data_IF_064175012113
#
_entry.id   IF_064175012113
#
_cell.length_a   1.000
_cell.length_b   1.000
_cell.length_c   1.000
_cell.angle_alpha   90.00
_cell.angle_beta   90.00
_cell.angle_gamma   90.00
#
_symmetry.space_group_name_H-M   'P 1'
#
loop_
_entity.id
_entity.type
_entity.pdbx_description
1 polymer ?
#
# COMPACT_ATOMS: atom_id res chain seq x y z
N UNK A 1 -8.85 13.71 -16.63
CA UNK A 1 -9.74 13.81 -15.54
C UNK A 1 -9.18 13.64 -14.42
N UNK A 2 -9.61 14.26 -13.44
CA UNK A 2 -9.31 13.73 -11.66
C UNK A 2 -9.14 13.01 -11.37
N UNK A 3 -9.89 11.90 -11.94
CA UNK A 3 -10.36 10.48 -11.13
C UNK A 3 -11.32 10.32 -10.22
N UNK A 4 -12.37 11.27 -10.67
CA UNK A 4 -13.82 10.63 -9.61
C UNK A 4 -14.32 9.66 -9.34
N UNK A 5 -14.52 9.16 -11.00
CA UNK A 5 -15.02 7.92 -11.37
C UNK A 5 -14.28 6.83 -11.21
N UNK A 6 -12.65 6.64 -11.15
CA UNK A 6 -12.11 5.55 -10.24
C UNK A 6 -12.08 5.61 -9.07
N UNK A 7 -11.74 6.69 -8.43
CA UNK A 7 -11.83 6.79 -7.07
C UNK A 7 -13.31 6.42 -6.29
N UNK A 8 -14.58 6.56 -7.20
CA UNK A 8 -16.02 6.21 -6.53
C UNK A 8 -15.92 4.58 -6.51
N UNK A 9 -15.12 4.31 -7.77
CA UNK A 9 -15.11 2.52 -7.57
C UNK A 9 -14.22 1.90 -6.74
N UNK A 10 -12.84 2.77 -6.43
CA UNK A 10 -12.17 1.99 -5.51
C UNK A 10 -12.79 2.28 -4.34
N UNK A 11 -13.40 3.42 -3.38
CA UNK A 11 -14.39 3.48 -2.55
C UNK A 11 -15.35 2.54 -1.97
N UNK A 12 -16.15 2.44 -3.23
CA UNK A 12 -17.25 1.45 -2.79
C UNK A 12 -16.50 -0.46 -2.76
N UNK A 13 -15.43 -0.59 -3.72
CA UNK A 13 -14.66 -2.01 -3.37
C UNK A 13 -14.15 -1.70 -1.99
N UNK A 14 -13.45 -1.07 -1.16
CA UNK A 14 -12.98 -0.57 -0.11
C UNK A 14 -13.57 -0.49 1.05
N UNK A 15 -15.32 0.08 0.38
CA UNK A 15 -16.56 -0.41 1.45
C UNK A 15 -17.03 -2.07 1.77
N UNK A 16 -17.58 -2.57 0.63
CA UNK A 16 -17.31 -3.44 0.63
C UNK A 16 -16.74 -4.88 1.57
N UNK A 17 -15.56 -4.67 1.07
CA UNK A 17 -14.06 -5.43 1.15
C UNK A 17 -13.73 -5.80 2.79
N UNK A 18 -13.60 -4.18 3.16
CA UNK A 18 -12.87 -4.18 4.51
C UNK A 18 -14.02 -3.57 5.50
N UNK A 19 -15.16 -2.97 5.01
CA UNK A 19 -16.03 -2.89 6.05
C UNK A 19 -17.25 -3.55 6.11
N UNK A 20 -17.68 -4.49 4.98
CA UNK A 20 -18.85 -5.58 5.05
C UNK A 20 -20.04 -4.56 4.57
N UNK A 21 -19.87 -3.28 4.09
CA UNK A 21 -20.99 -2.57 3.49
C UNK A 21 -21.61 -2.69 1.85
N UNK A 22 -22.84 -2.67 2.19
CA UNK A 22 -23.09 -2.81 0.80
C UNK A 22 -23.78 -1.85 -0.15
N UNK A 23 -22.31 -1.32 -0.96
CA UNK A 23 -22.58 0.25 -1.81
C UNK A 23 -23.63 -0.41 -3.10
N UNK A 24 -24.12 1.24 -3.37
CA UNK A 24 -24.58 1.08 -5.01
C UNK A 24 -23.68 2.17 -5.40
N UNK A 25 -23.29 1.68 -6.92
CA UNK A 25 -23.32 3.20 -7.16
C UNK A 25 -23.87 3.67 -8.30
N UNK A 26 -23.73 5.06 -8.62
CA UNK A 26 -24.78 5.41 -9.74
C UNK A 26 -23.98 7.04 -10.66
N UNK A 27 -24.26 6.64 -11.78
CA UNK A 27 -23.05 7.46 -12.97
C UNK A 27 -24.38 8.77 -12.99
N UNK A 28 -24.44 10.05 -12.73
CA UNK A 28 -24.57 11.23 -13.11
C UNK A 28 -23.64 11.79 -14.50
N UNK A 29 -22.75 11.60 -14.90
CA UNK A 29 -21.80 12.10 -15.92
C UNK A 29 -22.72 11.40 -17.05
N UNK A 30 -24.07 12.10 -17.70
CA UNK A 30 -24.56 11.78 -18.80
C UNK A 30 -23.94 12.26 -20.35
N UNK A 31 -22.67 13.46 -20.12
CA UNK A 31 -22.16 14.14 -20.85
C UNK A 31 -21.03 13.30 -21.31
N UNK A 32 -20.47 12.08 -21.14
CA UNK A 32 -19.87 11.20 -21.54
C UNK A 32 -20.39 9.94 -21.21
N UNK A 33 -20.62 9.32 -22.65
CA UNK A 33 -21.09 7.93 -22.44
C UNK A 33 -20.29 7.31 -22.19
N UNK A 34 -18.84 6.92 -22.11
CA UNK A 34 -17.54 6.29 -21.85
C UNK A 34 -17.76 6.44 -20.65
N UNK A 35 -17.84 7.12 -20.02
CA UNK A 35 -17.67 7.62 -17.96
C UNK A 35 -18.93 6.47 -17.32
N UNK A 36 -19.98 6.12 -18.03
CA UNK A 36 -21.29 5.60 -17.08
C UNK A 36 -21.19 3.97 -17.53
N UNK A 37 -20.17 3.98 -18.25
CA UNK A 37 -19.68 2.06 -19.01
C UNK A 37 -18.60 2.06 -18.34
N UNK A 38 -17.87 3.07 -17.97
CA UNK A 38 -15.94 2.86 -17.06
C UNK A 38 -16.74 2.83 -15.66
N UNK A 39 -17.74 3.33 -14.90
CA UNK A 39 -18.05 2.97 -13.81
C UNK A 39 -18.79 1.92 -13.20
N UNK A 40 -19.67 1.34 -14.54
CA UNK A 40 -20.32 0.07 -14.70
C UNK A 40 -19.08 -0.84 -14.62
N UNK A 41 -17.90 -0.73 -14.98
CA UNK A 41 -16.94 -1.79 -15.22
C UNK A 41 -16.19 -2.13 -14.09
N UNK A 42 -16.09 -0.50 -13.42
CA UNK A 42 -15.33 -0.68 -12.26
C UNK A 42 -16.35 -1.38 -11.17
N UNK A 43 -17.35 -1.20 -11.06
CA UNK A 43 -18.48 -1.48 -10.02
C UNK A 43 -18.27 -3.30 -10.25
N UNK A 44 -18.56 -3.92 -11.88
CA UNK A 44 -18.17 -5.56 -11.75
C UNK A 44 -16.72 -5.63 -11.39
N UNK A 45 -16.15 -4.80 -11.38
CA UNK A 45 -14.45 -5.38 -11.25
C UNK A 45 -13.95 -5.64 -9.91
N UNK A 46 -14.83 -4.42 -9.02
CA UNK A 46 -15.15 -4.94 -7.61
C UNK A 46 -16.35 -5.78 -6.72
N UNK A 47 -16.56 -5.92 -7.88
CA UNK A 47 -18.29 -7.12 -7.62
C UNK A 47 -19.21 -5.91 -6.72
N UNK A 48 -19.72 -5.07 -6.99
CA UNK A 48 -20.34 -4.02 -6.43
C UNK A 48 -21.60 -3.57 -7.48
N UNK A 49 -22.73 -3.43 -6.83
CA UNK A 49 -24.20 -3.21 -7.60
C UNK A 49 -23.92 -1.67 -8.20
N UNK A 50 -24.68 -1.66 -9.43
CA UNK A 50 -24.33 -0.35 -10.57
C UNK A 50 -26.13 -0.24 -10.52
N UNK A 51 -26.31 0.98 -10.59
CA UNK A 51 -27.60 1.61 -11.01
C UNK A 51 -27.68 1.79 -12.52
N UNK A 52 -28.32 1.44 -13.15
CA UNK A 52 -28.42 1.66 -14.63
C UNK A 52 -29.08 2.94 -14.49
N UNK A 53 -28.30 4.14 -15.79
CA UNK A 53 -27.90 4.85 -15.83
C UNK A 53 -27.80 5.28 -17.90
N UNK A 54 -28.69 6.31 -17.79
CA UNK A 54 -28.50 6.48 -19.41
C UNK A 54 -28.57 7.95 -19.70
N UNK A 55 -27.71 8.72 -21.00
CA UNK A 55 -27.38 9.70 -21.57
C UNK A 55 -28.31 10.38 -21.90
N UNK A 56 -29.76 10.42 -21.98
CA UNK A 56 -31.14 10.91 -21.99
C UNK A 56 -31.88 11.50 -20.71
N UNK A 57 -31.27 11.00 -19.70
CA UNK A 57 -31.91 11.27 -18.23
C UNK A 57 -31.15 12.32 -18.06
N UNK A 58 -31.94 12.98 -17.07
CA UNK A 58 -31.40 14.24 -16.30
C UNK A 58 -30.72 13.93 -15.28
N UNK A 59 -29.19 14.59 -14.58
CA UNK A 59 -28.52 13.83 -13.64
C UNK A 59 -29.26 13.74 -12.40
N UNK A 60 -30.13 14.75 -12.12
CA UNK A 60 -30.79 14.81 -10.74
C UNK A 60 -31.78 13.59 -10.83
N UNK A 61 -32.15 13.07 -11.81
CA UNK A 61 -33.75 12.63 -12.05
C UNK A 61 -33.03 10.70 -11.79
N UNK A 62 -32.12 10.60 -12.40
CA UNK A 62 -30.99 9.63 -12.12
C UNK A 62 -30.40 9.25 -10.32
N UNK A 63 -29.93 10.69 -9.67
CA UNK A 63 -29.92 10.53 -8.66
C UNK A 63 -30.65 10.25 -7.51
N UNK A 64 -31.74 10.68 -8.36
CA UNK A 64 -33.45 10.54 -7.16
C UNK A 64 -33.72 9.16 -7.26
N UNK A 65 -33.67 8.41 -8.90
CA UNK A 65 -34.06 7.02 -8.50
C UNK A 65 -33.07 6.09 -8.04
N UNK A 66 -31.70 6.78 -8.07
CA UNK A 66 -31.11 5.54 -7.29
C UNK A 66 -31.09 5.33 -6.08
N UNK A 67 -31.08 7.05 -5.29
CA UNK A 67 -31.67 7.00 -3.48
C UNK A 67 -33.34 6.33 -3.84
N UNK A 68 -34.22 6.37 -4.83
CA UNK A 68 -35.39 5.48 -3.78
C UNK A 68 -35.05 4.23 -3.97
N UNK A 69 -33.98 3.20 -5.48
CA UNK A 69 -33.51 1.99 -5.40
C UNK A 69 -32.60 1.50 -3.94
N UNK A 70 -31.58 2.71 -3.75
CA UNK A 70 -30.96 1.97 -2.68
C UNK A 70 -31.53 2.01 -1.38
N UNK A 71 -32.87 2.98 -1.14
CA UNK A 71 -33.69 2.32 0.04
C UNK A 71 -34.48 1.41 -0.07
N UNK A 72 -35.28 1.30 -1.49
CA UNK A 72 -36.13 0.19 -1.39
C UNK A 72 -35.05 -1.35 -0.91
N UNK A 73 -34.09 -1.75 -1.67
CA UNK A 73 -32.81 -2.59 -1.70
C UNK A 73 -32.25 -2.37 -0.68
N UNK A 74 -32.07 -2.17 0.29
CA UNK A 74 -31.50 -2.17 1.91
C UNK A 74 -29.89 -1.86 1.60
N UNK A 75 -29.59 -1.05 0.41
CA UNK A 75 -27.91 -0.33 0.27
C UNK A 75 -27.54 0.64 1.55
N UNK A 76 -26.32 0.29 2.13
CA UNK A 76 -25.68 0.82 3.03
C UNK A 76 -25.66 2.17 3.17
N UNK A 77 -24.83 2.04 1.84
CA UNK A 77 -24.33 2.92 0.76
C UNK A 77 -24.73 3.57 -0.41
N UNK A 78 -24.94 4.96 -0.64
CA UNK A 78 -25.25 5.07 -2.22
C UNK A 78 -24.23 6.19 -2.18
N UNK A 79 -22.94 5.83 -3.96
CA UNK A 79 -21.92 6.91 -4.42
C UNK A 79 -22.53 7.24 -5.70
N UNK A 80 -22.44 8.35 -5.79
CA UNK A 80 -23.09 9.02 -6.78
C UNK A 80 -21.69 9.65 -7.34
N UNK A 81 -21.48 9.34 -9.00
CA UNK A 81 -19.88 9.82 -9.18
C UNK A 81 -21.12 10.98 -10.58
N UNK A 82 -20.60 12.28 -10.51
CA UNK A 82 -21.06 13.52 -11.10
C UNK A 82 -20.05 13.71 -12.10
N UNK A 83 -20.84 14.51 -13.24
CA UNK A 83 -19.74 15.17 -14.04
C UNK A 83 -18.48 16.43 -13.55
N UNK A 84 -17.64 16.51 -14.52
CA UNK A 84 -16.56 17.08 -14.10
C UNK A 84 -15.74 17.97 -15.41
N UNK A 85 -15.74 19.03 -15.28
CA UNK A 85 -15.02 19.14 -16.29
C UNK A 85 -13.64 20.08 -15.66
N UNK A 86 -12.74 20.71 -16.66
CA UNK A 86 -11.64 21.22 -16.36
C UNK A 86 -12.04 22.56 -16.32
N UNK A 87 -12.65 23.58 -16.60
CA UNK A 87 -13.51 24.15 -17.17
C UNK A 87 -14.71 24.44 -15.79
N UNK A 88 -14.79 25.65 -14.29
CA UNK A 88 -15.87 25.77 -13.64
C UNK A 88 -16.65 26.51 -14.73
N UNK A 89 -17.85 26.04 -15.02
CA UNK A 89 -19.02 26.57 -15.65
C UNK A 89 -19.92 26.73 -14.98
N UNK A 90 -21.19 27.65 -15.13
CA UNK A 90 -22.51 28.19 -14.44
C UNK A 90 -23.53 26.83 -14.38
N UNK A 91 -23.45 26.38 -15.63
CA UNK A 91 -24.21 25.47 -15.70
C UNK A 91 -24.07 24.25 -15.12
N UNK A 92 -22.69 23.67 -14.94
CA UNK A 92 -22.48 22.66 -14.45
C UNK A 92 -22.60 22.81 -12.93
N UNK A 93 -22.17 24.40 -12.14
CA UNK A 93 -22.52 24.43 -11.17
C UNK A 93 -23.65 23.97 -10.53
N UNK A 94 -24.62 24.57 -11.40
CA UNK A 94 -26.07 24.88 -11.14
C UNK A 94 -26.39 23.19 -11.04
N UNK A 95 -26.19 22.67 -11.86
CA UNK A 95 -26.60 20.88 -11.82
C UNK A 95 -26.22 20.26 -11.16
N UNK A 96 -25.09 20.65 -10.44
CA UNK A 96 -24.19 19.76 -8.86
C UNK A 96 -25.14 20.23 -7.86
N UNK A 97 -25.52 21.36 -7.57
CA UNK A 97 -26.08 22.22 -6.53
C UNK A 97 -27.65 21.37 -7.06
N UNK A 98 -28.42 20.66 -7.92
CA UNK A 98 -29.60 20.46 -7.55
C UNK A 98 -29.34 18.71 -7.33
N UNK A 99 -28.20 18.57 -7.90
CA UNK A 99 -28.12 16.90 -7.65
C UNK A 99 -27.58 16.60 -5.98
N UNK A 100 -26.84 17.93 -5.45
CA UNK A 100 -26.73 18.24 -4.26
C UNK A 100 -28.10 17.65 -3.14
N UNK A 101 -28.63 19.36 -3.81
CA UNK A 101 -30.03 19.31 -3.09
C UNK A 101 -30.91 18.15 -3.06
N UNK A 102 -31.39 17.53 -4.02
CA UNK A 102 -32.05 16.31 -3.93
C UNK A 102 -31.84 15.28 -3.36
N UNK A 103 -30.40 15.06 -3.11
CA UNK A 103 -29.77 14.07 -2.32
C UNK A 103 -29.73 14.28 -0.61
N UNK A 104 -29.03 14.91 0.04
CA UNK A 104 -29.06 15.51 0.97
C UNK A 104 -27.99 14.91 1.71
N UNK A 105 -26.83 14.55 0.55
CA UNK A 105 -25.95 13.62 0.80
C UNK A 105 -25.19 13.81 2.42
N UNK A 106 -24.47 12.85 3.47
CA UNK A 106 -23.82 13.01 4.54
C UNK A 106 -22.32 13.49 3.79
N UNK A 107 -21.92 13.40 2.60
CA UNK A 107 -20.62 13.20 2.24
C UNK A 107 -20.53 14.01 0.47
N UNK A 108 -20.01 15.15 0.76
CA UNK A 108 -19.38 15.52 -0.08
C UNK A 108 -18.09 15.60 -0.41
N UNK A 109 -17.76 14.97 -1.39
CA UNK A 109 -15.98 14.65 -1.12
C UNK A 109 -15.69 15.33 -3.00
N UNK A 110 -15.03 16.24 -2.85
CA UNK A 110 -14.52 17.25 -4.13
C UNK A 110 -13.03 15.80 -4.31
N UNK A 111 -12.69 15.81 -5.57
CA UNK A 111 -11.70 14.96 -6.11
C UNK A 111 -10.85 15.53 -6.77
N UNK A 112 -9.45 15.95 -6.46
CA UNK A 112 -8.34 16.79 -7.36
C UNK A 112 -7.25 15.77 -7.41
N UNK A 113 -6.79 16.24 -8.80
CA UNK A 113 -5.31 15.60 -9.29
C UNK A 113 -4.26 16.15 -8.35
N UNK A 114 -3.07 15.78 -7.43
CA UNK A 114 -2.20 16.21 -7.08
C UNK A 114 -1.02 16.81 -8.08
N UNK A 115 -1.39 16.48 -9.40
CA UNK A 115 -0.37 16.91 -10.11
C UNK A 115 -0.67 18.48 -11.20
N UNK A 116 -2.19 18.65 -10.69
CA UNK A 116 -2.51 19.52 -11.43
C UNK A 116 -2.13 21.29 -10.87
N UNK A 117 -1.34 21.28 -9.73
CA UNK A 117 -1.04 22.08 -8.88
C UNK A 117 -1.65 23.48 -8.97
N UNK A 118 -1.67 24.64 -9.27
CA UNK A 118 -2.60 26.15 -9.28
C UNK A 118 -4.00 25.88 -9.82
N UNK A 119 -3.88 25.38 -10.64
CA UNK A 119 -5.43 25.12 -11.40
C UNK A 119 -6.40 24.08 -10.50
N UNK A 120 -5.33 23.56 -9.66
CA UNK A 120 -6.50 22.21 -8.07
C UNK A 120 -6.95 23.13 -7.24
N UNK A 121 -5.88 24.09 -6.87
CA UNK A 121 -6.47 24.97 -6.01
C UNK A 121 -7.85 26.17 -6.27
N UNK A 122 -7.27 26.79 -7.42
CA UNK A 122 -8.78 27.55 -8.25
C UNK A 122 -9.99 26.58 -8.33
N UNK A 123 -9.93 25.49 -8.71
CA UNK A 123 -11.33 24.50 -8.97
C UNK A 123 -11.69 24.74 -7.64
N UNK A 124 -10.78 23.88 -6.77
CA UNK A 124 -11.57 23.68 -5.35
C UNK A 124 -11.93 24.59 -4.42
N UNK A 125 -11.59 25.91 -4.39
CA UNK A 125 -11.96 27.06 -4.11
C UNK A 125 -13.21 27.59 -4.55
N UNK A 126 -13.11 27.60 -6.25
CA UNK A 126 -14.62 27.41 -6.60
C UNK A 126 -15.61 26.65 -5.92
N UNK A 127 -15.60 24.83 -6.07
CA UNK A 127 -16.30 24.08 -5.34
C UNK A 127 -16.68 24.75 -4.06
N UNK A 128 -15.72 24.72 -3.31
CA UNK A 128 -15.91 24.95 -1.91
C UNK A 128 -17.00 26.17 -1.36
N UNK A 129 -16.62 26.90 -2.42
CA UNK A 129 -17.77 28.56 -2.09
C UNK A 129 -19.01 28.30 -2.86
N UNK A 130 -19.27 27.37 -3.82
CA UNK A 130 -20.70 26.84 -4.06
C UNK A 130 -21.27 25.16 -3.13
N UNK A 131 -20.98 24.91 -2.56
CA UNK A 131 -21.25 23.61 -2.05
C UNK A 131 -20.29 23.33 -1.05
N UNK A 132 -21.32 22.79 -0.34
CA UNK A 132 -21.25 22.59 1.16
C UNK A 132 -20.53 20.85 1.16
N UNK A 133 -19.16 21.32 0.73
CA UNK A 133 -17.82 20.18 0.74
C UNK A 133 -17.75 19.71 2.28
N UNK A 134 -17.60 18.67 2.30
CA UNK A 134 -17.17 17.55 3.44
C UNK A 134 -15.64 17.30 3.59
N UNK A 135 -15.46 16.80 2.34
CA UNK A 135 -13.72 16.15 2.23
C UNK A 135 -13.50 16.64 1.17
N UNK A 136 -11.71 16.64 1.14
CA UNK A 136 -10.94 16.06 -0.25
C UNK A 136 -10.07 15.05 -0.48
N UNK A 137 -10.37 14.37 -2.00
CA UNK A 137 -9.55 13.54 -2.03
C UNK A 137 -8.39 13.70 -3.34
N UNK A 138 -7.50 13.44 -2.96
CA UNK A 138 -6.11 13.61 -3.42
C UNK A 138 -5.82 12.28 -4.20
N UNK A 139 -5.81 12.43 -5.81
CA UNK A 139 -5.74 11.56 -6.70
C UNK A 139 -3.82 11.47 -7.29
N UNK A 140 -3.13 10.49 -7.65
CA UNK A 140 -2.17 10.48 -8.55
C UNK A 140 -0.82 11.19 -7.88
N UNK A 141 -1.05 10.18 -6.29
CA UNK A 141 -0.25 10.81 -5.18
C UNK A 141 1.33 10.68 -5.40
N UNK A 142 1.39 9.55 -6.19
CA UNK A 142 2.16 8.54 -6.50
C UNK A 142 3.13 9.33 -7.79
N UNK A 143 2.59 10.43 -8.36
CA UNK A 143 3.26 11.41 -9.08
C UNK A 143 3.90 12.16 -8.44
N UNK A 144 3.08 12.86 -6.99
CA UNK A 144 3.68 13.98 -6.07
C UNK A 144 4.68 13.45 -5.51
N UNK A 145 6.04 13.96 -5.49
CA UNK A 145 7.21 13.34 -4.84
C UNK A 145 7.18 14.13 -3.43
N UNK A 146 6.64 14.98 -3.54
CA UNK A 146 6.93 16.09 -2.07
C UNK A 146 5.35 15.95 -1.06
N UNK A 147 4.60 15.95 -1.77
CA UNK A 147 2.82 16.09 -1.60
C UNK A 147 2.32 17.45 -0.81
N UNK A 148 3.42 18.05 -1.80
CA UNK A 148 2.88 19.75 -1.39
C UNK A 148 1.53 20.33 -2.10
N UNK A 149 0.51 19.46 -2.54
CA UNK A 149 -0.46 19.67 -2.78
C UNK A 149 -1.60 19.29 -2.26
N UNK A 150 -0.96 18.61 -0.73
CA UNK A 150 -2.05 18.72 0.21
C UNK A 150 -2.09 19.53 1.26
N UNK A 151 -1.15 20.64 1.45
CA UNK A 151 -0.83 21.37 2.00
C UNK A 151 -1.59 22.64 1.31
N UNK A 152 -1.62 23.49 0.21
CA UNK A 152 -2.46 24.16 -0.40
C UNK A 152 -3.56 23.94 -0.85
N UNK A 153 -4.42 22.59 -0.67
CA UNK A 153 -5.50 22.09 -0.79
C UNK A 153 -6.48 22.32 0.58
N UNK A 154 -5.65 21.77 1.65
CA UNK A 154 -5.89 21.84 2.69
C UNK A 154 -6.28 23.34 3.28
N UNK A 155 -5.10 24.14 2.96
CA UNK A 155 -5.56 25.64 3.11
C UNK A 155 -6.51 26.20 2.30
N UNK A 156 -6.63 26.16 1.32
CA UNK A 156 -7.62 26.60 0.51
C UNK A 156 -9.11 26.53 0.91
N UNK A 157 -9.31 25.06 0.73
CA UNK A 157 -10.88 24.48 0.96
C UNK A 157 -11.11 24.57 3.00
N UNK A 158 -10.08 24.93 3.43
CA UNK A 158 -10.28 24.41 4.75
C UNK A 158 -11.17 22.59 5.08
N UNK A 159 -10.83 22.31 4.41
CA UNK A 159 -11.68 21.07 4.30
C UNK A 159 -11.19 19.49 4.66
N UNK A 160 -10.92 18.67 5.75
CA UNK A 160 -10.35 17.70 5.99
C UNK A 160 -10.13 16.46 4.75
N UNK A 161 -8.46 16.82 3.94
CA UNK A 161 -8.29 15.26 3.11
C UNK A 161 -8.66 14.01 4.23
N UNK A 162 -9.45 13.15 3.34
CA UNK A 162 -10.14 12.11 3.65
C UNK A 162 -9.02 10.96 3.20
N UNK A 163 -9.18 11.00 1.69
CA UNK A 163 -8.38 10.07 1.14
C UNK A 163 -7.35 10.26 0.34
N UNK A 164 -6.24 9.71 0.07
CA UNK A 164 -5.07 9.30 -1.06
C UNK A 164 -5.47 8.18 -2.25
N UNK A 165 -5.07 8.88 -3.34
CA UNK A 165 -5.32 7.73 -4.53
C UNK A 165 -3.61 7.44 -4.90
N UNK A 166 -2.60 6.87 -4.63
CA UNK A 166 -1.59 6.34 -4.76
C UNK A 166 -1.20 4.93 -6.12
N UNK A 167 -2.20 5.10 -6.95
CA UNK A 167 -1.79 4.02 -8.23
C UNK A 167 -3.03 4.07 -8.74
N UNK A 168 -3.26 3.09 -9.98
CA UNK A 168 -3.99 2.51 -11.03
C UNK A 168 -5.11 1.65 -10.53
N UNK A 169 -4.39 0.68 -9.16
CA UNK A 169 -5.21 -0.60 -9.09
C UNK A 169 -6.39 -0.36 -8.14
N UNK A 170 -7.02 -1.18 -8.07
CA UNK A 170 -7.97 -1.05 -7.62
C UNK A 170 -7.78 -1.04 -5.94
N UNK A 171 -7.19 -1.71 -5.03
CA UNK A 171 -6.42 -1.48 -4.00
C UNK A 171 -5.58 -0.21 -3.49
N UNK A 172 -5.55 0.54 -4.60
CA UNK A 172 -4.73 1.97 -4.06
C UNK A 172 -5.57 3.24 -4.14
N UNK A 173 -6.02 2.85 -2.47
CA UNK A 173 -6.83 4.18 -1.90
C UNK A 173 -6.21 3.76 -0.23
N UNK A 174 -5.65 4.66 -0.25
CA UNK A 174 -5.25 5.06 1.53
C UNK A 174 -6.29 5.77 2.12
N UNK A 175 -6.53 5.89 3.46
CA UNK A 175 -6.73 6.91 4.09
C UNK A 175 -5.77 7.80 4.27
N UNK A 176 -6.18 9.15 4.04
CA UNK A 176 -5.36 9.97 4.70
C UNK A 176 -4.79 10.36 6.40
N UNK A 177 -3.07 10.17 6.48
CA UNK A 177 -2.79 9.74 7.39
C UNK A 177 -1.87 11.53 7.52
N UNK A 178 -2.18 12.32 8.66
CA UNK A 178 -1.40 13.83 8.32
C UNK A 178 0.08 13.53 8.67
N UNK A 179 0.63 12.65 9.72
CA UNK A 179 2.03 12.70 10.02
C UNK A 179 2.96 11.71 9.44
N UNK A 180 2.45 10.92 8.38
CA UNK A 180 2.71 10.23 7.03
C UNK A 180 3.14 11.54 6.39
N UNK A 181 2.54 12.10 5.70
CA UNK A 181 2.70 13.68 4.57
C UNK A 181 3.65 14.43 5.03
N UNK A 182 3.42 15.20 6.30
CA UNK A 182 4.23 15.60 6.89
C UNK A 182 5.68 15.49 6.93
N UNK A 183 6.20 13.62 7.89
CA UNK A 183 7.39 13.22 7.22
C UNK A 183 7.76 13.63 6.14
N UNK A 184 6.70 13.02 4.93
CA UNK A 184 7.34 12.38 3.66
C UNK A 184 7.82 14.35 3.39
N UNK A 185 6.75 15.14 3.59
CA UNK A 185 7.55 16.16 3.25
C UNK A 185 8.57 16.94 4.07
N UNK A 186 9.15 16.63 4.65
CA UNK A 186 10.30 17.01 5.62
C UNK A 186 11.37 16.20 5.35
N UNK A 187 10.73 15.57 4.10
CA UNK A 187 12.34 13.65 3.82
C UNK A 187 12.97 12.61 5.01
N UNK A 188 11.75 12.92 6.01
CA UNK A 188 12.14 12.22 7.15
C UNK A 188 11.60 10.56 6.87
N UNK A 189 11.13 9.94 5.30
CA UNK A 189 10.58 8.91 5.05
C UNK A 189 9.43 8.91 5.68
N UNK A 190 8.92 7.27 5.43
CA UNK A 190 7.56 6.95 5.74
C UNK A 190 7.53 5.21 6.84
N UNK A 191 8.43 5.53 7.81
CA UNK A 191 8.94 5.04 8.60
C UNK A 191 7.47 4.15 9.43
N UNK A 192 6.37 4.84 9.51
CA UNK A 192 5.04 4.08 10.10
C UNK A 192 4.58 3.55 8.66
N UNK A 193 4.30 3.47 7.53
CA UNK A 193 4.22 2.83 6.84
C UNK A 193 5.07 1.35 6.49
N UNK A 194 5.89 1.46 6.74
CA UNK A 194 6.54 0.25 7.13
C UNK A 194 6.44 -0.49 8.39
N UNK A 195 6.22 0.05 9.62
CA UNK A 195 6.05 -0.51 10.24
C UNK A 195 4.12 -1.47 10.46
N UNK A 196 3.26 -0.78 9.71
CA UNK A 196 1.88 -1.25 9.44
C UNK A 196 2.14 -2.10 8.63
N UNK A 197 2.64 -2.02 7.45
CA UNK A 197 2.90 -3.32 6.64
C UNK A 197 3.59 -4.34 7.07
N UNK A 198 4.67 -4.02 7.61
CA UNK A 198 5.13 -5.44 8.37
C UNK A 198 4.24 -6.01 9.49
N UNK A 199 3.30 -5.07 10.40
CA UNK A 199 2.26 -5.91 11.02
C UNK A 199 1.26 -6.30 10.44
N UNK A 200 0.89 -6.02 8.98
CA UNK A 200 0.04 -6.61 8.14
C UNK A 200 0.57 -7.67 7.75
N UNK A 201 1.80 -7.59 7.40
CA UNK A 201 2.04 -8.82 6.74
C UNK A 201 2.46 -10.04 7.36
N UNK A 202 2.76 -9.33 8.70
CA UNK A 202 3.52 -10.85 9.35
C UNK A 202 1.55 -11.43 10.18
N UNK A 203 1.67 -12.58 9.57
CA UNK A 203 0.86 -13.87 9.80
C UNK A 203 1.22 -14.11 11.27
N UNK A 204 0.44 -13.46 12.11
CA UNK A 204 0.49 -13.43 13.97
C UNK A 204 0.56 -15.15 14.06
N UNK A 205 -0.11 -15.91 13.22
CA UNK A 205 0.06 -17.15 14.12
C UNK A 205 0.80 -17.96 13.91
N UNK A 206 1.46 -17.26 12.62
CA UNK A 206 2.82 -18.19 12.34
C UNK A 206 4.41 -17.42 13.40
N UNK A 207 4.15 -16.30 13.21
CA UNK A 207 5.10 -15.80 14.13
C UNK A 207 5.10 -15.76 15.67
N UNK A 208 3.53 -16.36 16.21
CA UNK A 208 3.78 -16.97 17.44
C UNK A 208 4.24 -18.30 17.58
N UNK A 209 4.12 -18.87 16.36
CA UNK A 209 4.79 -20.36 16.18
C UNK A 209 6.23 -20.60 16.06
N UNK A 210 6.87 -19.03 14.82
CA UNK A 210 8.34 -19.58 14.78
C UNK A 210 8.82 -18.79 16.77
N UNK A 211 7.91 -17.98 17.23
CA UNK A 211 8.16 -17.70 18.86
C UNK A 211 8.15 -18.27 20.14
N UNK A 212 7.24 -19.52 19.70
CA UNK A 212 6.85 -20.77 20.55
C UNK A 212 8.24 -21.95 20.25
N UNK A 213 8.80 -21.98 19.16
CA UNK A 213 9.56 -22.95 19.02
C UNK A 213 10.77 -22.40 19.77
N UNK A 214 11.31 -20.53 19.22
CA UNK A 214 12.58 -20.51 19.76
C UNK A 214 12.55 -20.54 21.54
N UNK A 215 11.14 -20.06 22.35
CA UNK A 215 10.85 -20.25 23.47
C UNK A 215 11.25 -22.45 23.87
N UNK A 216 10.59 -23.11 23.38
CA UNK A 216 10.70 -24.36 23.25
C UNK A 216 12.42 -25.04 23.23
N UNK A 217 12.95 -24.03 22.53
CA UNK A 217 14.51 -24.62 22.03
C UNK A 217 14.82 -25.29 20.61
N UNK A 218 13.55 -25.47 20.27
CA UNK A 218 13.54 -26.51 18.87
C UNK A 218 14.73 -25.42 17.73
N UNK A 219 15.33 -26.46 17.47
CA UNK A 219 16.59 -25.95 16.56
C UNK A 219 15.73 -25.35 14.96
N UNK A 220 16.07 -24.17 14.87
CA UNK A 220 16.01 -23.81 13.45
C UNK A 220 16.16 -24.53 12.19
N UNK A 221 15.28 -24.77 11.49
CA UNK A 221 15.91 -25.96 10.83
C UNK A 221 15.82 -25.47 8.90
N UNK A 222 16.33 -26.03 8.01
CA UNK A 222 16.06 -25.22 6.05
C UNK A 222 15.02 -25.52 6.27
N UNK A 223 14.26 -26.07 6.20
CA UNK A 223 12.63 -26.21 6.06
C UNK A 223 12.09 -24.46 6.29
N UNK A 224 12.02 -24.36 7.69
CA UNK A 224 11.75 -23.21 8.56
C UNK A 224 12.08 -21.68 7.30
N UNK A 225 13.80 -22.00 7.45
CA UNK A 225 14.47 -21.10 6.31
C UNK A 225 13.55 -20.61 5.14
N UNK A 226 13.30 -21.65 4.46
CA UNK A 226 12.61 -22.00 3.30
C UNK A 226 11.39 -21.09 3.60
N UNK A 227 10.18 -21.50 4.38
CA UNK A 227 9.42 -20.93 4.51
C UNK A 227 9.16 -18.83 4.90
N UNK A 228 10.45 -18.72 5.49
CA UNK A 228 10.81 -17.05 5.58
C UNK A 228 10.99 -16.93 4.02
N UNK A 229 11.62 -17.31 3.39
CA UNK A 229 11.62 -16.84 2.34
C UNK A 229 10.67 -16.90 0.79
N UNK A 230 9.78 -17.83 1.53
CA UNK A 230 8.68 -17.06 0.85
C UNK A 230 7.63 -15.99 1.10
N UNK A 231 7.29 -16.07 2.91
CA UNK A 231 6.77 -14.69 3.12
C UNK A 231 7.49 -13.57 2.80
N UNK A 232 8.97 -13.42 2.52
CA UNK A 232 9.51 -12.23 2.18
C UNK A 232 9.30 -12.20 0.88
N UNK A 233 9.23 -12.98 -0.47
CA UNK A 233 8.45 -13.07 -1.45
C UNK A 233 7.65 -12.37 -1.99
N UNK A 234 6.52 -13.21 -0.81
CA UNK A 234 5.17 -12.26 -0.81
C UNK A 234 5.06 -11.04 -0.26
N UNK A 235 5.68 -10.61 0.38
CA UNK A 235 5.63 -9.20 1.05
C UNK A 235 6.54 -8.20 0.22
N UNK A 236 6.75 -8.50 -1.18
CA UNK A 236 7.10 -7.76 -2.38
C UNK A 236 8.21 -8.06 -2.43
N UNK A 237 9.29 -8.84 -2.29
CA UNK A 237 10.80 -8.63 -2.03
C UNK A 237 11.40 -7.75 -1.26
N UNK A 238 12.60 -7.87 -1.21
CA UNK A 238 14.15 -7.30 -0.19
C UNK A 238 13.80 -5.53 -0.93
N UNK A 239 13.37 -5.42 -2.17
CA UNK A 239 13.65 -4.27 -2.91
C UNK A 239 13.01 -3.55 -2.57
N UNK A 240 11.50 -4.29 -2.46
CA UNK A 240 9.94 -3.35 -1.88
C UNK A 240 10.32 -3.04 -0.11
N UNK A 241 10.84 -3.02 0.67
CA UNK A 241 11.46 -3.13 1.82
C UNK A 241 12.83 -1.93 1.94
N UNK A 242 13.94 -2.00 1.25
CA UNK A 242 14.80 -1.15 0.86
C UNK A 242 14.20 0.02 0.43
N UNK A 243 13.22 0.41 -0.89
CA UNK A 243 12.65 1.27 -1.29
C UNK A 243 11.84 1.95 -0.55
N UNK A 244 11.58 1.58 0.87
CA UNK A 244 10.76 2.15 2.07
C UNK A 244 11.80 2.95 2.90
N UNK A 245 12.59 2.36 3.11
CA UNK A 245 14.13 2.90 4.20
C UNK A 245 14.30 4.40 3.54
N UNK A 246 14.50 5.40 5.05
CA UNK A 246 14.58 6.17 4.41
C UNK A 246 16.14 6.56 3.91
N UNK A 247 16.95 7.04 2.95
CA UNK A 247 17.77 7.41 2.10
C UNK A 247 18.22 5.93 1.31
N UNK A 248 17.10 5.04 1.17
CA UNK A 248 17.54 4.09 0.13
C UNK A 248 17.85 4.93 -1.36
N UNK A 249 17.34 5.78 -1.94
CA UNK A 249 17.22 6.53 -2.44
C UNK A 249 18.81 6.59 -3.41
N UNK A 250 19.23 7.13 -2.14
CA UNK A 250 21.10 7.13 -2.77
C UNK A 250 21.89 5.52 -2.37
N UNK A 251 21.52 4.74 -2.36
CA UNK A 251 22.16 3.38 -2.47
C UNK A 251 22.59 3.30 -3.83
N UNK A 252 23.85 2.60 -4.21
CA UNK A 252 24.83 2.44 -5.46
C UNK A 252 23.50 1.43 -6.02
N UNK A 253 23.31 1.05 -7.26
CA UNK A 253 22.70 0.51 -8.49
C UNK A 253 23.40 -0.75 -8.13
N UNK A 254 24.83 -1.02 -8.18
CA UNK A 254 25.49 -2.25 -7.95
C UNK A 254 24.86 -2.89 -6.29
N UNK A 255 24.16 -2.38 -5.66
CA UNK A 255 23.26 -2.64 -3.95
C UNK A 255 22.18 -3.21 -4.71
N UNK A 256 21.52 -2.32 -5.77
CA UNK A 256 20.26 -2.60 -6.02
C UNK A 256 19.97 -3.85 -7.23
N UNK A 257 20.86 -4.05 -7.79
CA UNK A 257 21.11 -5.29 -8.64
C UNK A 257 21.55 -6.27 -7.97
N UNK A 258 22.33 -6.75 -6.96
CA UNK A 258 22.64 -7.91 -6.18
C UNK A 258 21.21 -8.36 -5.30
N UNK A 259 19.91 -7.37 -5.10
CA UNK A 259 19.04 -8.06 -4.60
C UNK A 259 17.80 -8.52 -5.45
N UNK A 260 18.38 -9.88 -6.36
CA UNK A 260 17.52 -10.00 -7.07
C UNK A 260 16.37 -11.00 -6.79
N UNK A 261 14.94 -11.31 -7.28
CA UNK A 261 14.30 -11.87 -7.08
C UNK A 261 14.53 -13.54 -7.13
N UNK A 262 15.28 -13.48 -8.40
CA UNK A 262 15.94 -14.77 -8.85
C UNK A 262 17.14 -15.42 -8.15
N UNK A 263 17.59 -14.60 -6.90
CA UNK A 263 18.17 -15.29 -5.98
C UNK A 263 17.62 -16.16 -5.17
N UNK A 264 16.22 -15.54 -4.54
CA UNK A 264 15.14 -16.13 -3.80
C UNK A 264 14.84 -17.24 -4.35
N UNK A 265 14.50 -17.41 -5.79
CA UNK A 265 14.26 -18.40 -6.53
C UNK A 265 15.22 -19.89 -6.07
N UNK A 266 16.33 -19.67 -6.53
CA UNK A 266 17.64 -20.39 -6.69
C UNK A 266 17.98 -20.67 -5.00
N UNK A 267 17.47 -20.17 -3.74
CA UNK A 267 17.71 -20.66 -2.60
C UNK A 267 16.44 -21.60 -2.43
N UNK A 268 15.31 -20.96 -3.28
CA UNK A 268 13.91 -22.02 -2.61
C UNK A 268 14.10 -23.36 -3.55
N UNK A 269 14.74 -23.49 -4.86
CA UNK A 269 14.68 -24.63 -5.66
C UNK A 269 15.63 -25.29 -5.18
N UNK A 270 16.95 -24.76 -4.49
CA UNK A 270 18.14 -25.73 -3.85
C UNK A 270 17.20 -26.51 -2.69
N UNK A 271 16.92 -25.66 -1.78
CA UNK A 271 16.24 -26.64 -0.73
C UNK A 271 14.69 -27.28 -1.18
N UNK A 272 13.87 -27.45 -2.04
CA UNK A 272 12.96 -28.07 -2.36
C UNK A 272 13.56 -28.94 -3.07
N UNK A 273 15.06 -29.09 -3.53
CA UNK A 273 15.29 -30.74 -4.53
C UNK A 273 16.16 -31.48 -3.04
N UNK A 274 16.09 -30.92 -2.06
CA UNK A 274 16.49 -31.77 -0.86
C UNK A 274 15.26 -32.69 -0.23
N UNK A 275 15.53 -33.75 0.66
CA UNK A 275 14.58 -34.78 0.76
C UNK A 275 14.13 -33.63 2.41
N UNK A 276 13.10 -34.16 2.83
CA UNK A 276 12.54 -33.60 4.11
C UNK A 276 13.67 -34.07 5.38
N UNK A 277 14.36 -35.03 5.47
CA UNK A 277 15.32 -35.71 6.31
C UNK A 277 16.33 -34.61 6.43
N UNK A 278 16.98 -34.58 4.89
CA UNK A 278 18.20 -33.10 4.68
C UNK A 278 17.52 -32.20 5.00
N UNK A 279 16.69 -31.52 4.65
CA UNK A 279 15.90 -29.97 5.75
C UNK A 279 16.03 -30.19 6.97
N UNK A 280 16.12 -31.36 8.11
CA UNK A 280 16.05 -31.35 9.48
C UNK A 280 17.32 -31.46 9.76
N UNK A 281 18.07 -32.35 9.14
CA UNK A 281 19.44 -32.48 9.53
C UNK A 281 20.43 -31.78 8.40
N UNK A 282 20.96 -30.84 8.30
CA UNK A 282 21.94 -30.32 7.14
C UNK A 282 23.34 -30.90 7.16
N UNK A 283 23.78 -31.61 8.12
CA UNK A 283 24.87 -31.76 8.81
C UNK A 283 25.24 -33.13 7.97
N UNK A 284 24.24 -33.87 7.50
CA UNK A 284 23.93 -35.27 6.60
C UNK A 284 24.61 -34.65 4.87
N UNK A 285 24.08 -33.91 4.92
CA UNK A 285 24.24 -33.54 3.40
C UNK A 285 25.77 -33.09 2.88
N UNK A 286 26.38 -34.37 2.52
CA UNK A 286 27.95 -34.66 2.24
C UNK A 286 28.19 -34.50 0.44
N UNK A 287 28.97 -34.73 -0.07
CA UNK A 287 29.65 -34.42 -1.15
C UNK A 287 28.45 -34.86 -2.56
N UNK A 288 28.40 -36.35 -2.39
CA UNK A 288 26.74 -37.43 -3.36
C UNK A 288 26.18 -36.38 -2.89
N UNK A 289 25.55 -36.23 -1.58
CA UNK A 289 24.04 -35.60 -1.70
C UNK A 289 24.13 -33.67 -2.44
N UNK A 290 25.16 -32.82 -1.98
CA UNK A 290 25.44 -31.73 -3.22
C UNK A 290 25.75 -31.95 -4.05
N UNK A 291 26.03 -32.65 -4.70
CA UNK A 291 25.54 -33.04 -6.20
C UNK A 291 24.72 -33.23 -6.91
N UNK A 292 23.72 -34.25 -5.96
CA UNK A 292 22.15 -34.97 -6.47
C UNK A 292 21.31 -33.96 -6.24
N UNK A 293 21.56 -32.72 -4.60
CA UNK A 293 21.01 -31.03 -4.87
C UNK A 293 21.10 -30.28 -5.85
N UNK A 294 22.39 -30.03 -6.23
CA UNK A 294 22.62 -29.11 -7.22
C UNK A 294 22.05 -29.54 -8.56
N UNK A 295 22.02 -30.97 -9.08
CA UNK A 295 21.08 -31.55 -10.35
C UNK A 295 19.97 -31.53 -10.44
N UNK A 296 19.16 -31.79 -9.39
CA UNK A 296 17.77 -31.56 -8.96
C UNK A 296 17.11 -29.71 -9.08
N UNK A 297 18.22 -28.88 -8.33
CA UNK A 297 17.58 -27.51 -8.56
C UNK A 297 18.38 -27.11 -10.00
N UNK A 298 18.89 -27.49 -10.60
CA UNK A 298 19.41 -26.64 -11.64
C UNK A 298 20.56 -25.38 -11.38
N UNK A 299 21.23 -26.01 -9.92
CA UNK A 299 22.30 -25.03 -9.73
C UNK A 299 23.20 -25.63 -9.77
N UNK A 300 25.24 -24.44 -9.61
CA UNK A 300 26.35 -25.53 -9.56
C UNK A 300 25.93 -25.80 -7.39
N UNK A 301 27.39 -26.83 -6.95
CA UNK A 301 27.83 -27.34 -5.77
C UNK A 301 28.15 -26.27 -4.91
N UNK A 302 28.71 -25.24 -5.51
CA UNK A 302 29.01 -23.87 -4.82
C UNK A 302 27.65 -23.41 -4.44
N UNK A 303 27.08 -22.91 -5.28
CA UNK A 303 25.53 -22.66 -4.61
C UNK A 303 24.98 -23.20 -3.30
N UNK A 304 24.98 -24.71 -3.38
CA UNK A 304 24.01 -25.86 -2.65
C UNK A 304 25.58 -24.98 -1.34
N UNK A 305 26.95 -25.23 -1.67
CA UNK A 305 27.76 -25.30 0.13
C UNK A 305 27.35 -23.60 -0.05
N UNK A 306 27.47 -22.63 -0.23
CA UNK A 306 26.79 -21.18 0.11
C UNK A 306 25.76 -21.37 0.83
N UNK A 307 25.34 -21.60 0.38
CA UNK A 307 23.28 -21.99 1.18
C UNK A 307 23.61 -22.44 2.33
N UNK A 308 24.25 -23.85 2.53
CA UNK A 308 24.53 -24.62 3.67
C UNK A 308 25.26 -23.47 4.47
N UNK A 309 26.28 -23.31 4.35
CA UNK A 309 27.47 -22.09 5.06
C UNK A 309 26.41 -20.92 5.55
N UNK A 310 25.85 -19.95 4.65
CA UNK A 310 24.84 -19.03 5.34
C UNK A 310 23.89 -19.42 6.40
N UNK A 311 22.99 -20.68 6.10
CA UNK A 311 22.22 -21.32 7.24
C UNK A 311 23.09 -21.59 8.32
N UNK A 312 24.51 -22.08 8.51
CA UNK A 312 24.81 -22.52 10.00
C UNK A 312 25.30 -20.91 10.66
N UNK A 313 25.76 -20.37 9.27
CA UNK A 313 25.78 -18.60 10.25
C UNK A 313 24.74 -18.45 10.75
N UNK A 314 23.73 -18.31 9.89
CA UNK A 314 22.52 -18.17 11.24
C UNK A 314 21.86 -18.45 12.11
N UNK A 315 22.42 -20.14 12.39
CA UNK A 315 21.68 -20.57 13.03
C UNK A 315 22.65 -20.53 14.09
N UNK A 316 23.99 -20.26 14.02
CA UNK A 316 24.85 -19.53 15.11
C UNK A 316 24.64 -18.42 15.33
N UNK A 317 24.29 -17.42 15.15
CA UNK A 317 24.03 -16.20 15.36
C UNK A 317 22.28 -16.46 16.20
N UNK A 318 21.51 -17.20 15.82
CA UNK A 318 20.22 -17.27 16.53
C UNK A 318 20.55 -18.18 18.00
N UNK A 319 21.70 -19.41 17.65
CA UNK A 319 21.95 -19.63 19.16
C UNK A 319 22.67 -19.08 20.42
N UNK A 320 23.56 -17.77 19.68
CA UNK A 320 24.06 -16.78 20.37
C UNK A 320 22.78 -15.76 21.09
N UNK A 321 21.93 -15.11 20.01
CA UNK A 321 20.86 -14.19 20.64
C UNK A 321 19.99 -15.19 21.98
N UNK A 322 19.64 -16.76 21.47
CA UNK A 322 18.97 -17.22 22.86
C UNK A 322 19.47 -17.45 23.77
N UNK A 323 21.16 -17.54 23.92
CA UNK A 323 21.62 -17.74 25.12
C UNK A 323 22.24 -16.05 26.33
N UNK A 324 20.92 -15.05 25.70
CA UNK A 324 21.36 -13.80 26.60
C UNK A 324 21.64 -12.86 25.63
N UNK A 325 22.18 -12.88 24.74
CA UNK A 325 22.68 -11.89 23.76
C UNK A 325 21.43 -10.29 23.48
N UNK A 326 20.03 -10.71 23.46
CA UNK A 326 19.77 -9.64 23.05
C UNK A 326 19.33 -8.44 24.30
N UNK A 327 18.98 -9.06 25.62
CA UNK A 327 19.85 -7.71 26.48
C UNK A 327 20.71 -7.03 26.75
N UNK A 328 22.31 -7.70 25.86
CA UNK A 328 23.53 -6.90 25.32
C UNK A 328 23.02 -5.84 23.77
N UNK A 329 22.20 -6.26 22.92
CA UNK A 329 22.36 -6.23 21.71
C UNK A 329 21.59 -4.98 21.99
N UNK A 330 20.45 -5.20 22.24
CA UNK A 330 19.70 -3.79 22.90
C UNK A 330 19.91 -2.77 23.81
N UNK A 331 21.07 -3.29 24.49
CA UNK A 331 21.66 -2.03 25.37
C UNK A 331 22.94 -0.96 24.44
N UNK A 332 23.45 -2.06 22.95
CA UNK A 332 24.48 -2.03 22.03
C UNK A 332 23.62 -0.81 21.14
N UNK A 333 22.56 -1.22 20.27
CA UNK A 333 22.03 -0.08 19.61
C UNK A 333 21.05 0.63 20.64
N UNK A 334 21.00 0.84 21.56
CA UNK A 334 20.32 1.98 22.73
C UNK A 334 21.73 2.66 22.69
N UNK A 335 22.62 2.17 22.95
CA UNK A 335 23.99 3.18 23.01
C UNK A 335 24.43 3.79 21.65
N UNK A 336 24.49 3.52 20.48
CA UNK A 336 24.25 3.76 19.18
C UNK A 336 23.55 4.89 18.87
N UNK A 337 22.11 5.19 18.76
CA UNK A 337 20.89 5.80 18.72
C UNK A 337 21.13 6.60 19.92
N UNK A 338 21.81 6.59 21.18
CA UNK A 338 21.82 7.60 22.06
C UNK A 338 22.92 8.57 21.95
N UNK A 339 23.91 7.70 21.32
CA UNK A 339 25.33 8.41 20.73
C UNK A 339 25.93 9.29 20.02
N UNK A 340 24.51 9.19 19.21
CA UNK A 340 24.94 9.98 17.60
C UNK A 340 25.31 11.15 17.27
N UNK A 341 24.44 11.68 18.05
CA UNK A 341 24.59 13.47 18.19
C UNK A 341 25.03 14.45 18.45
N UNK A 342 26.20 14.11 19.83
CA UNK A 342 26.99 14.80 19.92
C UNK A 342 28.67 14.83 19.79
N UNK A 343 28.94 13.78 18.63
CA UNK A 343 30.41 13.75 18.77
C UNK A 343 31.41 14.25 17.38
N UNK A 344 30.44 14.88 16.75
CA UNK A 344 30.92 15.42 15.11
C UNK A 344 31.53 16.99 15.58
N UNK A 345 31.15 17.59 16.66
CA UNK A 345 31.99 19.05 16.79
C UNK A 345 33.03 19.03 16.98
N UNK A 346 33.96 17.75 17.35
CA UNK A 346 35.37 17.91 17.53
C UNK A 346 36.59 17.50 16.57
N UNK A 347 36.46 17.70 15.53
CA UNK A 347 37.48 17.43 14.17
C UNK A 347 37.58 18.13 13.70
N UNK A 348 37.46 19.70 13.40
CA UNK A 348 38.17 21.13 12.34
C UNK A 348 38.60 22.08 13.59
N UNK A 349 39.47 21.80 13.94
CA UNK A 349 40.35 22.95 14.43
C UNK A 349 42.17 22.04 14.94
N UNK A 350 42.24 22.22 13.79
CA UNK A 350 44.45 22.54 13.50
C UNK A 350 44.19 22.31 11.92
#
# INVERSE_FOLDING_TARGET
GSGKTTFSGKLAGLLRSKKGRKPLLAACDVYRPAAIKQLETLAQGVNVDFFPSDVKQKPVDIAKAALADAKLKFYDVLIVDTAGRLHVDSEMMDEIKQVHAALNPIETLFTVDAMTGQDAANTAKAFNEALPLTGVILTKVDGDARGGAALSIRQITGKPIKFLGVGEKNDALEPFHPDRIASRILGMGDVLSLIEDLERSVDREKAEKIAQKFKKGDDFTLEDFREQLREMKRMGGMMSMLEKLPGAKNLPDHVKNQVDDKMFNKLEAIINSMTLKERANPDMIKGSRRRRIALGSGTQVQDVNKLLKQFDEMQRMMKKMRKGGMAKMMRGMQGLIGGGLGGLGGMFRR
#
